data_IF_109301373393
#
_entry.id   IF_109301373393
#
_cell.length_a   1.000
_cell.length_b   1.000
_cell.length_c   1.000
_cell.angle_alpha   90.00
_cell.angle_beta   90.00
_cell.angle_gamma   90.00
#
_symmetry.space_group_name_H-M   'P 1'
#
loop_
_entity.id
_entity.type
_entity.pdbx_description
1 polymer ?
#
# COMPACT_ATOMS: atom_id res chain seq x y z
N UNK A 1 15.12 -3.60 10.70
CA UNK A 1 13.75 -3.37 9.94
C UNK A 1 13.82 -4.13 8.87
N UNK A 2 13.23 -4.51 8.00
CA UNK A 2 13.72 -5.63 6.92
C UNK A 2 13.48 -4.27 5.44
N UNK A 3 14.17 -4.22 5.03
CA UNK A 3 14.26 -3.21 3.48
C UNK A 3 12.76 -3.55 2.60
N UNK A 4 12.22 -3.04 2.39
CA UNK A 4 11.20 -2.82 0.92
C UNK A 4 12.16 -3.30 -0.31
N UNK A 5 11.59 -4.34 -0.46
CA UNK A 5 11.86 -5.22 -2.12
C UNK A 5 11.02 -4.98 -3.15
N UNK A 6 11.36 -4.97 -4.26
CA UNK A 6 11.12 -4.42 -5.64
C UNK A 6 9.32 -4.96 -5.86
N UNK A 7 9.41 -6.92 -5.59
CA UNK A 7 8.11 -7.45 -5.49
C UNK A 7 6.72 -7.16 -4.28
N UNK A 8 7.30 -6.12 -3.17
CA UNK A 8 6.63 -5.52 -2.48
C UNK A 8 5.82 -4.54 -2.90
N UNK A 9 6.48 -3.63 -3.34
CA UNK A 9 5.79 -2.30 -4.41
C UNK A 9 4.97 -3.21 -5.34
N UNK A 10 4.77 -4.26 -6.06
CA UNK A 10 3.62 -4.66 -6.51
C UNK A 10 2.60 -5.14 -5.92
N UNK A 11 2.87 -6.28 -4.97
CA UNK A 11 2.16 -6.69 -3.99
C UNK A 11 1.18 -5.29 -3.18
N UNK A 12 2.05 -4.16 -2.96
CA UNK A 12 1.32 -2.91 -2.32
C UNK A 12 -0.10 -2.53 -3.43
N UNK A 13 0.55 -2.36 -4.83
CA UNK A 13 -0.33 -1.51 -5.81
C UNK A 13 -1.21 -2.80 -6.48
N UNK A 14 -1.05 -3.77 -6.33
CA UNK A 14 -2.41 -4.71 -6.31
C UNK A 14 -3.13 -4.66 -5.55
N UNK A 15 -3.07 -4.64 -4.06
CA UNK A 15 -3.90 -4.37 -3.25
C UNK A 15 -4.67 -3.27 -3.16
N UNK A 16 -4.26 -1.93 -3.43
CA UNK A 16 -4.88 -0.95 -4.01
C UNK A 16 -5.63 -0.69 -4.91
N UNK A 17 -5.49 -1.70 -6.03
CA UNK A 17 -6.27 -1.52 -7.32
C UNK A 17 -7.59 -2.84 -6.89
N UNK A 18 -7.52 -4.10 -6.23
CA UNK A 18 -8.06 -4.91 -5.05
C UNK A 18 -8.87 -4.17 -4.59
N UNK A 19 -8.79 -2.77 -3.46
CA UNK A 19 -9.27 -2.17 -3.11
C UNK A 19 -10.20 -1.33 -4.00
N UNK A 20 -9.89 -0.42 -4.86
CA UNK A 20 -10.69 0.19 -5.71
C UNK A 20 -12.10 -0.34 -6.70
N UNK A 21 -11.67 -1.61 -6.96
CA UNK A 21 -12.38 -2.66 -7.50
C UNK A 21 -13.41 -3.49 -6.55
N UNK A 22 -13.23 -3.30 -5.40
CA UNK A 22 -13.90 -4.18 -4.13
C UNK A 22 -14.31 -3.11 -3.24
N UNK A 23 -14.88 -1.71 -3.80
CA UNK A 23 -14.91 -0.69 -2.93
C UNK A 23 -15.63 -0.78 -1.43
N UNK A 24 -14.95 -1.14 -0.19
CA UNK A 24 -15.49 -1.32 0.93
C UNK A 24 -15.54 0.27 1.80
N UNK A 25 -16.49 -0.06 2.15
CA UNK A 25 -17.49 1.36 2.89
C UNK A 25 -16.53 1.07 4.23
N UNK A 26 -15.46 0.32 5.04
CA UNK A 26 -14.59 0.48 5.90
C UNK A 26 -13.13 1.05 5.65
N UNK A 27 -12.46 0.79 6.91
CA UNK A 27 -10.90 1.38 6.78
C UNK A 27 -10.31 0.29 5.81
N UNK A 28 -9.22 0.34 5.13
CA UNK A 28 -8.68 -0.17 4.44
C UNK A 28 -7.74 -1.60 5.16
N UNK A 29 -7.79 -1.27 6.30
CA UNK A 29 -7.25 -2.25 7.35
C UNK A 29 -8.77 -3.22 7.50
N UNK A 30 -9.86 -3.02 7.18
CA UNK A 30 -10.59 -4.25 7.16
C UNK A 30 -10.76 -5.30 6.56
N UNK A 31 -9.76 -4.71 5.32
CA UNK A 31 -9.52 -6.00 4.50
C UNK A 31 -8.26 -7.22 5.34
N UNK A 32 -7.93 -7.34 6.38
CA UNK A 32 -6.87 -8.42 7.04
C UNK A 32 -8.14 -8.75 7.92
N UNK A 33 -9.30 -8.28 8.00
CA UNK A 33 -9.90 -8.68 9.45
C UNK A 33 -10.79 -10.39 9.05
N UNK A 34 -11.06 -11.41 9.99
CA UNK A 34 -11.19 -12.50 9.52
C UNK A 34 -12.91 -12.48 8.66
N UNK A 35 -13.86 -11.52 8.42
CA UNK A 35 -14.98 -10.69 7.96
C UNK A 35 -14.34 -10.58 6.42
N UNK A 36 -15.26 -11.88 5.60
CA UNK A 36 -15.55 -11.75 4.40
C UNK A 36 -16.33 -10.48 3.60
N UNK A 37 -15.51 -9.50 3.03
CA UNK A 37 -16.05 -8.51 2.65
C UNK A 37 -15.65 -8.13 1.18
N UNK A 38 -17.79 -7.74 0.43
CA UNK A 38 -17.76 -7.69 -0.95
C UNK A 38 -17.42 -8.96 -1.62
N UNK A 39 -16.35 -9.00 -2.62
CA UNK A 39 -16.67 -10.12 -3.53
C UNK A 39 -15.04 -10.57 -3.45
N UNK A 40 -14.26 -10.05 -2.63
CA UNK A 40 -13.06 -10.60 -2.15
C UNK A 40 -13.07 -11.54 -0.94
N UNK A 41 -12.33 -12.79 -1.11
CA UNK A 41 -12.58 -13.79 -0.01
C UNK A 41 -11.87 -13.38 1.40
N UNK A 42 -11.91 -14.01 2.64
CA UNK A 42 -11.39 -13.48 3.34
C UNK A 42 -9.83 -14.00 3.14
N UNK A 43 -8.63 -13.08 4.06
CA UNK A 43 -7.49 -13.71 3.49
C UNK A 43 -6.88 -13.28 2.69
N UNK A 44 -7.49 -12.75 1.54
CA UNK A 44 -6.38 -12.44 -0.23
C UNK A 44 -5.90 -11.37 0.64
N UNK A 45 -5.66 -10.16 1.34
CA UNK A 45 -4.87 -9.09 1.76
C UNK A 45 -3.48 -10.10 2.33
N UNK A 46 -4.09 -11.04 3.22
CA UNK A 46 -2.98 -11.27 4.12
C UNK A 46 -2.47 -12.74 3.40
N UNK A 47 -3.10 -13.16 2.85
CA UNK A 47 -2.08 -14.10 2.04
C UNK A 47 -1.12 -13.48 0.44
N UNK A 48 -0.68 -12.39 0.72
CA UNK A 48 -0.23 -11.74 -0.32
C UNK A 48 1.06 -10.70 0.51
N UNK A 49 0.39 -9.92 1.39
CA UNK A 49 0.84 -8.63 2.28
C UNK A 49 0.64 -8.82 3.69
N UNK A 50 0.96 -9.14 4.93
CA UNK A 50 0.23 -8.93 6.38
C UNK A 50 0.08 -7.11 6.32
N UNK A 51 -0.67 -7.14 7.20
CA UNK A 51 -1.40 -5.83 7.48
C UNK A 51 -0.23 -4.85 8.13
N UNK A 52 0.79 -5.24 9.10
CA UNK A 52 1.61 -4.22 9.28
C UNK A 52 3.16 -4.08 8.00
N UNK A 53 3.24 -5.31 7.44
CA UNK A 53 4.40 -5.16 6.26
C UNK A 53 3.55 -3.97 4.91
N UNK A 54 2.33 -4.05 5.20
CA UNK A 54 1.57 -2.95 3.94
C UNK A 54 1.57 -1.48 5.19
N UNK A 55 1.59 -1.40 6.36
CA UNK A 55 1.07 -0.15 6.97
C UNK A 55 3.24 0.79 7.12
N UNK A 56 3.94 0.14 7.05
CA UNK A 56 5.62 0.18 7.42
C UNK A 56 5.66 1.25 5.80
N UNK A 57 5.25 0.80 4.90
CA UNK A 57 6.11 1.19 3.34
C UNK A 57 4.99 2.88 2.50
N UNK A 58 3.91 2.33 3.38
CA UNK A 58 2.75 3.32 3.20
C UNK A 58 3.22 4.73 3.56
N UNK A 59 3.74 4.55 4.63
CA UNK A 59 3.66 5.54 5.35
C UNK A 59 5.33 6.37 5.12
N UNK A 60 5.80 5.60 4.11
CA UNK A 60 7.62 6.03 4.01
C UNK A 60 7.87 6.03 2.45
N UNK A 61 7.14 5.74 1.50
CA UNK A 61 7.23 5.80 -0.10
C UNK A 61 7.18 6.90 -0.36
N UNK A 62 8.25 7.47 -1.16
CA UNK A 62 8.62 8.54 -1.58
C UNK A 62 8.80 8.39 -2.99
N UNK A 63 7.97 9.14 -3.94
CA UNK A 63 8.07 9.27 -5.39
C UNK A 63 9.15 10.58 -5.78
N UNK A 64 9.78 11.23 -5.26
CA UNK A 64 10.71 11.42 -5.77
C UNK A 64 12.21 11.40 -4.51
N UNK A 65 13.64 12.07 -4.89
CA UNK A 65 14.60 12.07 -4.35
C UNK A 65 14.78 13.68 -3.84
N UNK A 66 14.40 13.60 -1.83
CA UNK A 66 14.61 15.09 -1.92
C UNK A 66 16.22 15.66 -1.82
N UNK A 67 16.63 14.64 -1.83
CA UNK A 67 18.18 15.30 -2.27
C UNK A 67 18.72 15.84 -3.86
N UNK A 68 17.60 15.67 -4.68
CA UNK A 68 17.86 16.27 -5.82
C UNK A 68 17.31 17.86 -5.71
N UNK A 69 18.27 18.65 -7.04
CA UNK A 69 18.65 20.04 -7.07
C UNK A 69 17.10 20.62 -7.51
N UNK A 70 15.89 19.62 -7.72
CA UNK A 70 14.60 20.09 -8.23
C UNK A 70 14.02 19.85 -7.10
N UNK A 71 14.15 19.51 -5.79
CA UNK A 71 13.13 19.80 -4.25
C UNK A 71 13.68 21.70 -3.82
N UNK A 72 14.61 21.87 -4.81
CA UNK A 72 14.86 23.48 -3.88
C UNK A 72 14.16 24.18 -4.78
N UNK A 73 13.82 23.95 -5.94
CA UNK A 73 13.10 25.03 -7.35
C UNK A 73 11.85 24.68 -7.67
N UNK A 74 11.40 23.25 -7.72
CA UNK A 74 10.11 22.97 -7.94
C UNK A 74 9.25 22.52 -6.76
N UNK A 75 8.37 23.40 -6.83
CA UNK A 75 7.08 23.14 -5.56
C UNK A 75 6.63 21.84 -5.31
N UNK A 76 6.25 21.62 -6.76
CA UNK A 76 5.69 20.17 -6.71
C UNK A 76 6.66 19.15 -6.56
N UNK A 77 7.87 18.95 -6.42
CA UNK A 77 8.87 17.85 -6.08
C UNK A 77 8.31 17.88 -4.19
N UNK A 78 7.86 16.36 -4.21
CA UNK A 78 7.70 15.62 -2.81
C UNK A 78 8.06 13.93 -2.96
#
# INVERSE_FOLDING_TARGET
MKVFEPHECTHLFGLLIARMLCPQRRRLSSHWSWTSVGALPHGTFDAWMSRNRFDEPTHRLHFSDNNDPQAKTNRTWE
#
